data_IF_512878419303
#
_entry.id   IF_512878419303
#
_cell.length_a   1.000
_cell.length_b   1.000
_cell.length_c   1.000
_cell.angle_alpha   90.00
_cell.angle_beta   90.00
_cell.angle_gamma   90.00
#
_symmetry.space_group_name_H-M   'P 1'
#
loop_
_entity.id
_entity.type
_entity.pdbx_description
1 polymer ?
#
# COMPACT_ATOMS: atom_id res chain seq x y z
N UNK A 1 -3.50 -3.60 -0.88
CA UNK A 1 -2.20 -2.54 -0.02
C UNK A 1 -0.84 -3.02 -0.15
N UNK A 2 -0.46 -2.01 -0.63
CA UNK A 2 1.32 -2.24 -0.86
C UNK A 2 2.37 -1.38 0.63
N UNK A 3 3.49 -2.27 0.99
CA UNK A 3 4.59 -1.73 1.22
C UNK A 3 5.46 -1.20 0.34
N UNK A 4 6.36 0.03 1.14
CA UNK A 4 7.68 0.49 0.48
C UNK A 4 8.45 1.31 1.10
N UNK A 5 9.56 1.08 1.30
CA UNK A 5 10.26 2.21 1.87
C UNK A 5 10.18 2.55 3.44
N UNK A 6 9.41 1.29 4.35
CA UNK A 6 8.99 1.44 5.76
C UNK A 6 7.38 2.48 5.42
N UNK A 7 6.78 2.24 4.37
CA UNK A 7 5.27 3.38 4.51
C UNK A 7 4.67 2.25 3.96
N UNK A 8 3.11 2.41 4.31
CA UNK A 8 1.84 1.63 3.70
C UNK A 8 1.14 2.62 3.43
N UNK A 9 0.68 2.20 2.25
CA UNK A 9 -0.02 2.78 1.33
C UNK A 9 -1.63 1.88 0.78
N UNK A 10 -2.45 2.50 0.85
CA UNK A 10 -3.59 1.89 0.25
C UNK A 10 -4.20 2.04 -1.07
N UNK A 11 -4.82 1.31 -1.52
CA UNK A 11 -5.57 1.97 -3.57
C UNK A 11 -6.27 3.19 -2.84
N UNK A 12 -6.22 3.74 -3.34
CA UNK A 12 -7.05 5.38 -3.97
C UNK A 12 -8.15 5.56 -5.00
N UNK A 13 -7.34 4.71 -6.10
CA UNK A 13 -7.83 4.73 -7.23
C UNK A 13 -7.10 3.79 -8.60
N UNK A 14 -8.01 2.87 -9.08
CA UNK A 14 -7.90 1.93 -9.92
C UNK A 14 -7.97 2.79 -11.64
N UNK A 15 -7.12 3.60 -12.41
CA UNK A 15 -7.48 3.33 -13.99
C UNK A 15 -7.03 2.01 -14.65
N UNK A 16 -7.36 2.33 -16.02
CA UNK A 16 -6.97 1.32 -16.94
C UNK A 16 -5.80 1.29 -17.25
N UNK A 17 -4.79 1.48 -16.88
CA UNK A 17 -2.99 2.01 -17.13
C UNK A 17 -2.68 1.70 -15.76
N UNK A 18 -3.27 2.17 -14.43
CA UNK A 18 -2.43 1.92 -13.20
C UNK A 18 -2.86 1.91 -12.30
N UNK A 19 -2.28 1.71 -10.87
CA UNK A 19 -3.08 1.63 -9.96
C UNK A 19 -2.43 3.30 -9.02
N UNK A 20 -3.33 3.79 -8.68
CA UNK A 20 -2.74 5.00 -7.61
C UNK A 20 -3.10 4.87 -6.43
N UNK A 21 -2.02 4.87 -5.69
CA UNK A 21 -2.23 4.69 -3.99
C UNK A 21 -1.85 6.02 -3.17
N UNK A 22 -2.45 5.49 -2.02
CA UNK A 22 -2.45 7.07 -0.81
C UNK A 22 -1.88 6.05 -0.25
N UNK A 23 -0.76 7.12 0.94
CA UNK A 23 -0.58 6.64 2.25
C UNK A 23 -1.28 6.16 2.81
N UNK A 24 -1.56 5.67 3.59
CA UNK A 24 -2.25 4.67 4.81
C UNK A 24 -2.63 6.02 6.02
N UNK A 25 -1.77 6.92 6.28
CA UNK A 25 -1.87 7.36 7.07
C UNK A 25 -2.83 9.27 6.89
N UNK A 26 -3.74 9.70 7.35
CA UNK A 26 -5.11 10.31 7.04
C UNK A 26 -3.92 11.53 6.57
N UNK A 27 -3.27 11.84 7.30
CA UNK A 27 -2.20 13.57 7.67
C UNK A 27 -1.28 13.60 6.35
N UNK A 28 -1.14 12.56 5.88
CA UNK A 28 -0.32 12.04 4.45
C UNK A 28 -0.82 12.31 3.69
N UNK A 29 -0.20 13.06 2.51
CA UNK A 29 -0.98 13.24 1.21
C UNK A 29 -0.04 12.33 0.53
N UNK A 30 1.04 11.92 0.86
CA UNK A 30 2.07 11.05 0.01
C UNK A 30 1.07 9.96 -1.23
N UNK A 31 1.14 9.91 -2.19
CA UNK A 31 0.95 8.54 -3.35
C UNK A 31 2.35 7.74 -3.83
N UNK A 32 1.87 7.31 -4.49
CA UNK A 32 2.50 6.37 -5.43
C UNK A 32 1.72 5.28 -6.73
N UNK A 33 2.28 5.43 -7.57
CA UNK A 33 1.70 4.80 -9.12
C UNK A 33 2.38 3.31 -9.07
N UNK A 34 1.67 2.11 -9.36
CA UNK A 34 2.31 1.59 -10.07
C UNK A 34 1.13 0.92 -11.57
N UNK A 35 1.62 0.23 -12.08
CA UNK A 35 0.86 -0.37 -13.06
C UNK A 35 -0.34 -1.77 -12.83
N UNK A 36 -0.82 -2.34 -13.46
CA UNK A 36 -1.92 -2.86 -12.91
C UNK A 36 -1.19 -4.50 -12.17
N UNK A 37 -0.22 -4.77 -12.70
CA UNK A 37 0.16 -5.93 -11.76
C UNK A 37 0.75 -5.61 -10.11
N UNK A 38 0.94 -4.61 -10.45
CA UNK A 38 1.56 -3.88 -9.00
C UNK A 38 3.14 -4.06 -8.57
N UNK A 39 3.91 -4.58 -9.37
CA UNK A 39 5.11 -5.04 -9.63
C UNK A 39 6.00 -3.81 -10.06
N UNK A 40 5.62 -3.00 -10.53
CA UNK A 40 6.79 -1.71 -10.97
C UNK A 40 5.76 -0.34 -10.28
N UNK A 41 6.82 0.42 -9.76
CA UNK A 41 6.74 1.68 -9.79
C UNK A 41 6.58 2.57 -11.09
N UNK A 42 5.28 3.22 -11.18
CA UNK A 42 5.99 4.02 -12.67
C UNK A 42 6.26 5.13 -12.62
N UNK A 43 6.58 6.07 -10.93
CA UNK A 43 7.06 6.89 -10.53
C UNK A 43 7.30 7.23 -9.61
N UNK A 44 8.62 7.65 -9.26
CA UNK A 44 9.20 7.95 -7.33
C UNK A 44 8.11 8.09 -6.90
N UNK A 45 7.28 7.60 -5.32
CA UNK A 45 6.70 7.83 -4.25
C UNK A 45 6.99 9.65 -4.00
N UNK A 46 6.07 10.28 -3.80
CA UNK A 46 5.90 11.71 -3.17
C UNK A 46 6.35 11.89 -2.21
N UNK A 47 6.61 12.60 -1.33
CA UNK A 47 7.40 12.72 -0.04
C UNK A 47 6.20 12.78 1.20
N UNK A 48 6.38 12.11 1.90
CA UNK A 48 6.08 11.96 3.16
C UNK A 48 6.28 13.20 4.33
N UNK A 49 5.39 13.46 4.91
CA UNK A 49 5.32 14.46 6.34
C UNK A 49 5.24 13.88 7.59
N UNK A 50 6.23 12.24 7.59
CA UNK A 50 6.04 11.42 8.93
C UNK A 50 7.06 10.57 8.32
N UNK A 51 7.73 10.18 9.86
CA UNK A 51 8.63 9.14 9.76
C UNK A 51 7.77 7.62 9.26
N UNK A 52 9.56 6.81 8.75
CA UNK A 52 8.83 5.25 8.24
C UNK A 52 8.06 4.56 9.41
N UNK A 53 7.15 3.64 9.13
CA UNK A 53 6.74 3.01 10.12
C UNK A 53 7.27 0.75 10.33
N UNK A 54 7.97 1.22 10.01
CA UNK A 54 8.60 -0.35 9.45
C UNK A 54 8.07 -1.56 10.61
N UNK A 55 7.64 -1.45 11.81
CA UNK A 55 7.33 -2.45 12.36
C UNK A 55 5.61 -2.40 11.97
N UNK A 56 5.03 -1.64 11.78
CA UNK A 56 3.83 -2.09 10.99
C UNK A 56 3.82 -2.89 9.95
N UNK A 57 4.59 -3.12 9.07
CA UNK A 57 4.42 -3.87 8.18
C UNK A 57 4.00 -5.51 8.27
N UNK A 58 5.16 -5.88 9.25
CA UNK A 58 4.52 -7.60 9.54
C UNK A 58 3.08 -7.27 10.13
N UNK A 59 2.98 -6.23 11.12
CA UNK A 59 1.42 -6.45 11.67
C UNK A 59 0.22 -6.44 10.57
N UNK A 60 0.67 -6.00 9.53
CA UNK A 60 -0.73 -5.77 8.23
C UNK A 60 -0.27 -6.94 7.72
N UNK A 61 0.65 -7.67 7.45
CA UNK A 61 0.60 -8.74 6.37
C UNK A 61 0.30 -9.87 7.36
N UNK A 62 0.91 -9.94 8.77
CA UNK A 62 -0.32 -11.05 9.21
C UNK A 62 -1.56 -10.68 9.40
N UNK A 63 -1.95 -9.49 9.90
CA UNK A 63 -3.64 -9.63 9.23
C UNK A 63 -4.69 -9.85 8.09
N UNK A 64 -3.33 -9.56 6.88
CA UNK A 64 -3.96 -10.05 5.29
C UNK A 64 -3.94 -11.41 5.75
N UNK A 65 -3.29 -12.01 6.33
CA UNK A 65 -3.29 -13.95 6.15
C UNK A 65 -4.14 -14.40 6.43
N UNK A 66 -4.28 -13.99 7.64
CA UNK A 66 -5.35 -14.42 8.73
C UNK A 66 -6.76 -14.34 7.92
N UNK A 67 -6.36 -13.15 7.18
CA UNK A 67 -8.36 -12.40 6.54
C UNK A 67 -8.75 -13.14 5.34
N UNK A 68 -7.31 -13.45 4.72
CA UNK A 68 -7.14 -14.66 3.45
C UNK A 68 -7.42 -15.78 4.00
N UNK A 69 -6.93 -16.77 5.21
CA UNK A 69 -7.69 -17.77 5.71
C UNK A 69 -8.61 -18.02 5.82
N UNK A 70 -9.45 -16.53 6.67
CA UNK A 70 -10.87 -16.79 6.46
C UNK A 70 -11.81 -16.69 5.43
N UNK A 71 -11.52 -16.45 4.23
CA UNK A 71 -12.14 -15.98 3.37
C UNK A 71 -11.84 -17.78 2.59
N UNK A 72 -11.27 -18.42 2.88
CA UNK A 72 -11.19 -20.41 1.80
C UNK A 72 -11.69 -20.83 2.70
N UNK A 73 -12.79 -20.81 3.64
CA UNK A 73 -13.31 -21.57 4.66
C UNK A 73 -14.93 -21.26 4.26
N UNK A 74 -15.49 -22.09 3.00
CA UNK A 74 -16.82 -22.60 2.40
C UNK A 74 -16.78 -23.98 1.58
#
# INVERSE_FOLDING_TARGET
MIHHEGYIYTVERTTSTKLIFRCQNRDCKARCHTNLSMDVFLSQPTAHCHAPQPDRVPAIQLKNEIKARAVTTD
#
